data_IF_315212558286
#
_entry.id   IF_315212558286
#
_cell.length_a   1.000
_cell.length_b   1.000
_cell.length_c   1.000
_cell.angle_alpha   90.00
_cell.angle_beta   90.00
_cell.angle_gamma   90.00
#
_symmetry.space_group_name_H-M   'P 1'
#
loop_
_entity.id
_entity.type
_entity.pdbx_description
1 polymer ?
#
# COMPACT_ATOMS: atom_id res chain seq x y z
N UNK A 1 -32.24 -5.86 -6.42
CA UNK A 1 -31.15 -6.34 -7.35
C UNK A 1 -29.66 -5.40 -6.42
N UNK A 2 -29.09 -5.71 -5.13
CA UNK A 2 -28.46 -4.61 -4.80
C UNK A 2 -27.16 -4.53 -5.81
N UNK A 3 -26.56 -3.89 -6.38
CA UNK A 3 -25.43 -3.70 -6.89
C UNK A 3 -24.35 -3.99 -5.88
N UNK A 4 -24.01 -4.72 -5.97
CA UNK A 4 -22.57 -4.94 -4.96
C UNK A 4 -21.61 -4.23 -6.23
N UNK A 5 -20.52 -3.35 -5.59
CA UNK A 5 -19.80 -2.84 -6.38
C UNK A 5 -18.40 -3.83 -5.82
N UNK A 6 -17.92 -4.16 -7.28
CA UNK A 6 -16.86 -5.40 -7.51
C UNK A 6 -15.46 -4.57 -6.46
N UNK A 7 -15.59 -3.47 -5.89
CA UNK A 7 -14.36 -2.37 -5.27
C UNK A 7 -14.82 -2.97 -3.86
N UNK A 8 -15.31 -3.38 -3.22
CA UNK A 8 -15.75 -3.65 -1.83
C UNK A 8 -15.88 -5.23 -1.64
N UNK A 9 -14.93 -5.86 -2.32
CA UNK A 9 -14.59 -7.01 -1.40
C UNK A 9 -13.51 -7.04 -0.68
N UNK A 10 -14.12 -6.83 0.80
CA UNK A 10 -13.02 -7.10 1.70
C UNK A 10 -12.30 -8.30 1.79
N UNK A 11 -11.34 -8.26 1.32
CA UNK A 11 -10.75 -9.75 1.98
C UNK A 11 -9.63 -9.69 3.17
N UNK A 12 -10.00 -9.86 4.53
CA UNK A 12 -9.76 -9.87 5.52
C UNK A 12 -7.89 -10.52 5.24
N UNK A 13 -6.72 -10.01 5.34
CA UNK A 13 -5.68 -10.76 5.27
C UNK A 13 -5.24 -11.48 6.89
N UNK A 14 -5.79 -11.16 8.11
CA UNK A 14 -5.86 -11.59 9.30
C UNK A 14 -7.00 -12.62 9.80
N UNK A 15 -6.52 -13.34 10.45
CA UNK A 15 -8.11 -14.23 11.10
C UNK A 15 -8.64 -13.59 12.09
N UNK A 16 -9.92 -13.96 12.15
CA UNK A 16 -10.20 -13.23 13.62
C UNK A 16 -9.87 -13.39 14.94
N UNK A 17 -8.80 -15.06 14.83
CA UNK A 17 -8.38 -15.53 16.31
C UNK A 17 -7.16 -14.55 16.52
N UNK A 18 -6.39 -13.72 14.98
CA UNK A 18 -5.25 -12.72 15.57
C UNK A 18 -5.82 -11.06 15.36
N UNK A 19 -6.89 -11.08 15.30
CA UNK A 19 -7.60 -9.91 15.47
C UNK A 19 -8.33 -9.79 16.72
N UNK A 20 -8.72 -11.27 17.24
CA UNK A 20 -8.99 -10.56 18.96
C UNK A 20 -8.17 -10.93 19.84
N UNK A 21 -7.03 -11.93 19.24
CA UNK A 21 -5.40 -11.41 20.16
C UNK A 21 -5.51 -10.17 19.99
N UNK A 22 -4.99 -9.48 19.43
CA UNK A 22 -4.86 -7.98 18.80
C UNK A 22 -5.33 -7.04 20.02
N UNK A 23 -6.66 -7.41 19.67
CA UNK A 23 -7.63 -6.55 20.38
C UNK A 23 -7.39 -6.78 22.14
N UNK A 24 -7.19 -8.17 22.58
CA UNK A 24 -6.86 -8.46 23.70
C UNK A 24 -5.59 -8.32 24.41
N UNK A 25 -4.77 -7.49 23.58
CA UNK A 25 -3.72 -7.45 24.06
C UNK A 25 -2.71 -8.46 23.87
N UNK A 26 -2.74 -9.76 23.62
CA UNK A 26 -1.89 -10.83 23.18
C UNK A 26 -1.29 -11.08 21.90
N UNK A 27 -1.36 -10.10 20.86
CA UNK A 27 -0.39 -10.13 19.75
C UNK A 27 0.75 -9.47 19.92
N UNK A 28 2.20 -9.88 19.60
CA UNK A 28 2.89 -9.45 19.86
C UNK A 28 2.96 -8.51 18.03
N UNK A 29 2.84 -6.96 18.56
CA UNK A 29 2.55 -6.06 17.47
C UNK A 29 3.70 -5.81 16.69
N UNK A 30 5.34 -6.18 17.19
CA UNK A 30 6.53 -5.15 16.32
C UNK A 30 6.62 -5.84 15.18
N UNK A 31 6.23 -6.70 14.81
CA UNK A 31 6.32 -7.14 12.91
C UNK A 31 5.00 -6.56 12.17
N UNK A 32 4.25 -6.31 12.95
CA UNK A 32 2.98 -5.69 12.09
C UNK A 32 3.41 -3.92 12.14
N UNK A 33 3.93 -3.52 13.34
CA UNK A 33 4.25 -1.90 13.25
C UNK A 33 5.34 -2.05 12.27
N UNK A 34 6.24 -2.58 12.22
CA UNK A 34 7.65 -2.61 10.98
C UNK A 34 6.88 -2.20 9.45
N UNK A 35 5.60 -3.30 9.65
CA UNK A 35 4.86 -3.23 7.91
C UNK A 35 4.33 -2.12 7.79
N UNK A 36 3.76 -1.59 8.84
CA UNK A 36 3.06 -0.29 9.04
C UNK A 36 3.72 1.34 8.53
N UNK A 37 5.36 1.10 9.30
CA UNK A 37 5.56 1.72 8.63
C UNK A 37 6.50 1.68 7.32
N UNK A 38 6.56 0.76 6.40
CA UNK A 38 7.12 0.15 5.09
C UNK A 38 5.52 0.92 4.25
N UNK A 39 4.75 0.21 4.74
CA UNK A 39 3.50 0.99 4.44
C UNK A 39 3.15 1.98 4.06
N UNK A 40 3.37 3.02 5.21
CA UNK A 40 3.59 4.42 5.25
C UNK A 40 4.46 5.10 4.05
N UNK A 41 5.10 4.77 4.22
CA UNK A 41 6.24 4.62 2.78
C UNK A 41 6.14 4.32 1.84
N UNK A 42 5.89 3.52 1.23
CA UNK A 42 5.62 3.06 -0.23
C UNK A 42 4.32 3.83 -0.06
N UNK A 43 2.99 4.15 0.01
CA UNK A 43 2.09 5.04 0.24
C UNK A 43 2.19 6.24 -0.34
N UNK A 44 3.35 6.93 0.50
CA UNK A 44 3.74 8.62 0.23
C UNK A 44 4.68 8.26 -0.80
N UNK A 45 5.26 6.99 -1.45
CA UNK A 45 5.83 7.06 -2.72
C UNK A 45 4.90 7.21 -3.85
N UNK A 46 4.34 6.42 -3.68
CA UNK A 46 3.45 6.30 -4.95
C UNK A 46 2.00 7.37 -5.44
N UNK A 47 1.82 8.04 -3.47
CA UNK A 47 1.20 9.12 -3.63
C UNK A 47 1.67 10.75 -4.67
N UNK A 48 2.89 10.22 -4.42
CA UNK A 48 3.96 11.15 -5.16
C UNK A 48 3.76 11.40 -6.69
N UNK A 49 4.03 9.94 -7.16
CA UNK A 49 4.54 9.23 -8.36
C UNK A 49 2.77 10.00 -9.38
N UNK A 50 1.97 9.28 -8.40
CA UNK A 50 0.43 9.80 -9.25
C UNK A 50 0.44 11.44 -8.78
N UNK A 51 0.56 12.20 -8.32
CA UNK A 51 1.18 13.41 -7.91
C UNK A 51 1.66 14.02 -9.44
N UNK A 52 2.88 13.53 -9.53
CA UNK A 52 3.89 13.76 -10.93
C UNK A 52 2.72 13.50 -11.96
N UNK A 53 2.84 12.49 -12.62
CA UNK A 53 1.68 11.91 -13.30
C UNK A 53 0.42 12.83 -13.86
N UNK A 54 -0.27 13.49 -12.48
CA UNK A 54 -1.49 14.22 -12.95
C UNK A 54 -0.90 15.81 -13.59
N UNK A 55 0.38 16.23 -12.54
CA UNK A 55 1.04 17.15 -13.14
C UNK A 55 1.66 17.03 -14.45
N UNK A 56 2.04 16.10 -15.09
CA UNK A 56 2.54 15.55 -16.41
C UNK A 56 1.60 15.53 -17.23
N UNK A 57 0.38 14.85 -17.21
CA UNK A 57 -0.70 15.36 -17.92
C UNK A 57 -1.15 16.38 -18.44
N UNK A 58 -1.39 17.51 -17.31
CA UNK A 58 -1.70 18.50 -17.21
C UNK A 58 -1.09 19.78 -18.19
N UNK A 59 0.60 19.00 -18.18
CA UNK A 59 1.04 20.06 -18.73
C UNK A 59 1.61 19.74 -20.44
N UNK A 60 1.46 18.50 -20.61
CA UNK A 60 1.27 17.61 -21.99
C UNK A 60 0.24 18.32 -22.65
N UNK A 61 -0.94 19.45 -21.69
CA UNK A 61 -1.91 19.83 -22.30
C UNK A 61 -2.00 21.07 -22.92
N UNK A 62 -1.36 21.83 -22.05
CA UNK A 62 -1.19 23.37 -21.73
C UNK A 62 -0.46 23.75 -22.21
N UNK A 63 0.96 23.28 -22.77
CA UNK A 63 2.33 23.45 -23.24
C UNK A 63 2.23 24.45 -24.40
N UNK A 64 2.71 26.07 -24.39
CA UNK A 64 2.40 26.80 -24.92
C UNK A 64 4.17 27.33 -25.40
N UNK A 65 4.69 27.53 -26.34
CA UNK A 65 6.09 26.99 -26.83
C UNK A 65 6.94 28.41 -25.95
N UNK A 66 6.25 29.32 -25.33
CA UNK A 66 6.97 30.41 -24.51
C UNK A 66 6.87 31.03 -23.53
N UNK A 67 5.92 30.18 -22.61
CA UNK A 67 5.78 30.11 -20.98
C UNK A 67 7.15 30.04 -20.29
N UNK A 68 7.80 29.63 -20.11
CA UNK A 68 8.84 29.39 -19.42
C UNK A 68 9.18 28.54 -18.53
N UNK A 69 8.13 27.60 -18.88
CA UNK A 69 8.02 26.16 -17.84
C UNK A 69 8.01 25.37 -18.15
N UNK A 70 8.96 24.32 -17.12
CA UNK A 70 9.38 23.09 -17.50
C UNK A 70 8.59 22.12 -18.24
N UNK A 71 9.22 21.54 -19.36
CA UNK A 71 8.02 20.44 -20.29
C UNK A 71 8.29 19.41 -19.44
N UNK A 72 7.15 18.50 -19.38
CA UNK A 72 6.56 17.35 -19.06
C UNK A 72 7.49 16.21 -19.44
N UNK A 73 7.69 15.55 -17.92
CA UNK A 73 8.83 14.41 -18.48
C UNK A 73 7.96 13.19 -19.48
N UNK A 74 8.97 12.98 -20.42
CA UNK A 74 8.75 12.02 -21.23
C UNK A 74 8.04 10.60 -21.06
N UNK A 75 6.55 10.53 -21.56
CA UNK A 75 6.14 8.89 -21.65
C UNK A 75 7.05 7.49 -20.67
N UNK A 76 8.29 7.71 -21.44
CA UNK A 76 9.12 6.52 -21.00
C UNK A 76 9.41 6.72 -19.73
N UNK A 77 9.95 8.05 -19.12
CA UNK A 77 10.08 8.45 -17.52
C UNK A 77 9.13 7.87 -16.99
N UNK A 78 7.54 8.45 -16.80
CA UNK A 78 6.77 8.13 -16.55
C UNK A 78 6.52 6.52 -16.11
N UNK A 79 6.58 6.15 -17.26
CA UNK A 79 6.25 4.56 -17.40
C UNK A 79 6.82 3.75 -16.46
N UNK A 80 8.29 3.96 -16.63
CA UNK A 80 9.02 3.63 -15.03
C UNK A 80 9.06 4.09 -13.99
N UNK A 81 7.84 5.26 -13.82
CA UNK A 81 8.04 5.62 -12.32
C UNK A 81 6.51 4.71 -12.05
N UNK A 82 5.45 4.87 -12.91
CA UNK A 82 4.22 3.83 -12.30
C UNK A 82 4.97 2.68 -12.24
N UNK A 83 5.36 1.78 -13.09
CA UNK A 83 6.27 0.73 -12.82
C UNK A 83 7.05 0.58 -11.44
N UNK A 84 7.88 1.40 -11.15
CA UNK A 84 8.22 1.27 -9.66
C UNK A 84 7.20 1.39 -8.90
N UNK A 85 6.32 2.10 -8.88
CA UNK A 85 5.10 2.51 -7.53
C UNK A 85 4.70 0.76 -8.06
N UNK A 86 4.40 0.47 -9.00
CA UNK A 86 3.48 -0.77 -8.98
C UNK A 86 4.24 -1.95 -8.00
N UNK A 87 5.28 -2.32 -8.56
CA UNK A 87 6.08 -3.61 -7.79
C UNK A 87 6.54 -3.15 -6.22
N UNK A 88 6.94 -1.72 -5.66
CA UNK A 88 6.39 -1.44 -4.42
C UNK A 88 5.33 -1.73 -3.76
N UNK A 89 4.38 -1.36 -4.40
CA UNK A 89 2.97 -1.95 -4.00
C UNK A 89 2.84 -3.40 -3.86
N UNK A 90 2.98 -4.11 -5.15
CA UNK A 90 3.06 -5.62 -5.05
C UNK A 90 3.85 -6.12 -4.12
N UNK A 91 4.90 -5.60 -3.90
CA UNK A 91 6.19 -5.91 -2.64
C UNK A 91 5.37 -5.98 -1.07
N UNK A 92 4.96 -4.49 -1.22
CA UNK A 92 4.37 -4.56 0.67
C UNK A 92 3.21 -5.12 0.36
N UNK A 93 2.81 -5.43 -0.51
CA UNK A 93 1.06 -6.93 -0.28
C UNK A 93 1.86 -8.29 -0.15
N UNK A 94 3.12 -8.49 -0.18
CA UNK A 94 3.43 -10.11 -0.22
C UNK A 94 4.03 -9.68 1.51
N UNK A 95 4.64 -9.05 1.73
CA UNK A 95 4.87 -8.31 2.99
C UNK A 95 3.63 -8.73 4.26
N UNK A 96 2.97 -7.73 3.52
CA UNK A 96 1.24 -8.25 4.94
C UNK A 96 0.92 -9.76 4.80
N UNK A 97 1.36 -10.12 3.81
CA UNK A 97 0.68 -11.67 3.30
C UNK A 97 1.49 -12.26 4.16
N UNK A 98 2.60 -12.40 4.49
CA UNK A 98 4.13 -13.14 5.32
C UNK A 98 3.78 -12.86 6.59
N UNK A 99 3.85 -11.34 7.30
CA UNK A 99 3.29 -10.97 8.62
C UNK A 99 1.90 -11.67 8.95
N UNK A 100 0.94 -11.65 8.49
CA UNK A 100 -0.31 -12.25 8.28
C UNK A 100 -0.57 -13.56 8.33
N UNK A 101 0.44 -14.21 8.03
CA UNK A 101 1.04 -15.90 7.95
C UNK A 101 1.56 -15.67 9.38
N UNK A 102 2.55 -15.23 9.33
CA UNK A 102 3.34 -14.95 10.99
C UNK A 102 2.59 -14.80 12.26
N UNK A 103 1.53 -13.73 11.91
CA UNK A 103 1.17 -13.67 13.02
C UNK A 103 0.08 -14.98 13.68
N UNK A 104 -0.64 -15.49 12.29
CA UNK A 104 -1.10 -16.71 12.16
C UNK A 104 -0.51 -18.17 13.13
N UNK A 105 0.40 -18.28 13.26
CA UNK A 105 1.61 -19.47 13.85
C UNK A 105 1.57 -19.19 14.67
N UNK A 106 2.37 -17.82 14.94
CA UNK A 106 3.57 -17.47 15.88
C UNK A 106 3.45 -16.21 17.14
N UNK A 107 2.51 -15.12 16.36
CA UNK A 107 1.81 -14.27 17.24
C UNK A 107 0.89 -14.01 18.12
N UNK A 108 0.29 -14.76 18.29
CA UNK A 108 -1.05 -15.13 19.61
C UNK A 108 0.10 -15.69 20.45
N UNK A 109 -0.31 -15.21 21.40
CA UNK A 109 0.26 -15.41 22.63
C UNK A 109 -1.21 -16.39 23.44
N UNK A 110 -0.70 -17.81 23.76
CA UNK A 110 -1.93 -18.20 24.30
C UNK A 110 -1.35 -18.51 25.83
N UNK A 111 -2.76 -18.00 26.35
CA UNK A 111 -2.92 -17.64 27.62
C UNK A 111 -2.71 -19.25 28.42
N UNK A 112 -1.20 -19.40 28.95
CA UNK A 112 -1.13 -20.32 29.50
C UNK A 112 -2.48 -20.89 30.67
N UNK A 113 -3.15 -21.93 30.71
CA UNK A 113 -3.78 -22.13 31.73
C UNK A 113 -3.15 -22.05 32.83
N UNK A 114 -3.71 -21.12 34.15
CA UNK A 114 -3.18 -21.40 35.23
C UNK A 114 -4.56 -22.38 36.25
#
# INVERSE_FOLDING_TARGET
MSRHSYLQQNFPRFSERVVTAARDGRLDAAPLIDVLERASVVASGVSAVLTIEAANTVRGEVITPDDGLEPPLSSGIMYRLIGLARIAAESLEREIERVAEWAEEHGVQECAEK
#
